data_IF_404346331999
#
_entry.id   IF_404346331999
#
_cell.length_a   1.000
_cell.length_b   1.000
_cell.length_c   1.000
_cell.angle_alpha   90.00
_cell.angle_beta   90.00
_cell.angle_gamma   90.00
#
_symmetry.space_group_name_H-M   'P 1'
#
loop_
_entity.id
_entity.type
_entity.pdbx_description
1 polymer ?
#
# COMPACT_ATOMS: atom_id res chain seq x y z
N UNK A 1 3.02 14.06 -10.48
CA UNK A 1 1.74 13.47 -10.53
C UNK A 1 1.89 12.92 -9.46
N UNK A 2 0.84 12.43 -8.72
CA UNK A 2 0.64 11.75 -7.49
C UNK A 2 0.14 10.27 -7.70
N UNK A 3 0.27 8.75 -7.64
CA UNK A 3 -0.53 8.01 -7.13
C UNK A 3 -1.17 7.53 -6.07
N UNK A 4 -2.08 7.01 -6.26
CA UNK A 4 -2.94 6.78 -5.06
C UNK A 4 -3.81 5.52 -5.43
N UNK A 5 -3.09 4.66 -4.75
CA UNK A 5 -3.89 3.06 -4.55
C UNK A 5 -5.11 2.79 -2.72
N UNK A 6 -6.08 2.02 -3.44
CA UNK A 6 -6.60 2.09 -2.42
C UNK A 6 -7.08 0.26 -2.41
N UNK A 7 -7.10 -0.25 -1.07
CA UNK A 7 -7.63 -1.77 -0.73
C UNK A 7 -8.40 -1.87 0.25
N UNK A 8 -9.31 -2.35 0.48
CA UNK A 8 -10.26 -2.94 1.49
C UNK A 8 -10.08 -3.99 2.25
N UNK A 9 -9.82 -4.13 3.26
CA UNK A 9 -9.34 -5.32 3.86
C UNK A 9 -10.25 -5.48 5.12
N UNK A 10 -11.81 -6.70 5.13
CA UNK A 10 -12.50 -6.33 6.52
C UNK A 10 -13.59 -5.07 6.46
N UNK A 11 -13.59 -4.39 6.11
CA UNK A 11 -13.84 -3.47 6.03
C UNK A 11 -13.05 -2.40 6.50
N UNK A 12 -11.92 -2.18 7.07
CA UNK A 12 -11.12 -1.28 6.89
C UNK A 12 -10.56 -0.57 5.78
N UNK A 13 -10.25 0.70 5.12
CA UNK A 13 -9.24 1.15 4.63
C UNK A 13 -8.39 0.76 4.61
N UNK A 14 -7.22 0.56 3.44
CA UNK A 14 -6.07 1.01 3.50
C UNK A 14 -5.83 1.67 2.24
N UNK A 15 -4.24 2.90 2.19
CA UNK A 15 -4.47 3.80 1.65
C UNK A 15 -3.38 4.15 1.19
N UNK A 16 -2.39 3.56 -0.15
CA UNK A 16 -1.03 3.83 -0.28
C UNK A 16 -1.19 5.36 -1.01
N UNK A 17 0.31 6.13 -1.00
CA UNK A 17 0.64 7.01 -1.45
C UNK A 17 1.90 7.34 -2.29
N UNK A 18 1.92 7.31 -3.06
CA UNK A 18 3.62 7.89 -4.11
C UNK A 18 3.33 9.27 -4.70
N UNK A 19 4.41 10.05 -4.07
CA UNK A 19 4.36 11.45 -4.72
C UNK A 19 6.08 11.32 -4.95
N UNK A 20 6.53 12.07 -6.37
CA UNK A 20 7.52 12.52 -6.48
C UNK A 20 8.23 12.96 -5.15
N UNK A 21 8.07 13.97 -4.51
CA UNK A 21 8.46 15.02 -3.47
C UNK A 21 8.18 14.20 -2.01
N UNK A 22 6.78 14.16 -1.99
CA UNK A 22 6.23 13.70 -0.88
C UNK A 22 6.72 12.41 -0.18
N UNK A 23 7.05 11.71 -1.02
CA UNK A 23 7.38 10.17 -0.80
C UNK A 23 6.57 9.27 -0.97
N UNK A 24 6.36 8.06 0.00
CA UNK A 24 5.58 7.05 -0.18
C UNK A 24 5.33 6.86 1.45
N UNK A 25 3.88 6.81 0.99
CA UNK A 25 2.87 6.88 2.24
C UNK A 25 1.64 5.34 2.69
N UNK A 26 1.58 4.81 3.78
CA UNK A 26 1.08 4.25 3.97
C UNK A 26 -0.19 5.02 5.08
N UNK A 27 -1.73 4.78 4.77
CA UNK A 27 -2.86 4.87 6.03
C UNK A 27 -3.15 3.61 6.28
N UNK A 28 -3.88 3.90 7.08
CA UNK A 28 -5.11 2.70 7.69
C UNK A 28 -6.33 3.73 8.28
N UNK A 29 -7.69 3.48 7.72
CA UNK A 29 -8.79 4.39 8.31
C UNK A 29 -8.11 5.77 8.55
N UNK A 30 -7.49 6.40 7.50
CA UNK A 30 -7.08 7.61 7.28
C UNK A 30 -6.16 7.97 8.46
N UNK A 31 -5.43 7.65 8.96
CA UNK A 31 -4.13 7.58 10.09
C UNK A 31 -2.48 7.34 9.11
N UNK A 32 -1.57 7.98 9.02
CA UNK A 32 -0.61 7.79 8.69
C UNK A 32 0.20 6.79 9.85
N UNK A 33 0.64 5.64 9.24
CA UNK A 33 0.99 4.43 9.92
C UNK A 33 2.68 4.41 9.29
N UNK A 34 3.22 4.63 8.39
CA UNK A 34 4.67 4.61 7.74
C UNK A 34 4.59 5.40 6.67
N UNK A 35 5.92 5.79 6.42
CA UNK A 35 6.26 6.98 5.15
C UNK A 35 7.74 6.34 5.11
N UNK A 36 7.81 7.13 3.76
CA UNK A 36 9.27 6.77 3.26
C UNK A 36 9.79 8.06 2.63
N UNK A 37 10.39 8.89 2.98
CA UNK A 37 10.73 10.25 1.88
C UNK A 37 11.91 10.16 1.09
N UNK A 38 11.86 11.22 -0.20
CA UNK A 38 12.73 10.99 -0.98
C UNK A 38 12.19 10.38 -2.09
N UNK A 39 13.62 9.96 -3.39
CA UNK A 39 13.53 9.03 -4.61
C UNK A 39 14.17 7.91 -4.48
N UNK A 40 13.31 7.04 -5.17
CA UNK A 40 13.63 5.80 -4.44
C UNK A 40 13.06 5.12 -5.45
N UNK A 41 13.85 3.88 -6.47
CA UNK A 41 13.54 3.42 -7.51
C UNK A 41 12.52 1.89 -6.74
N UNK A 42 12.53 1.97 -5.55
CA UNK A 42 11.55 0.53 -4.92
C UNK A 42 11.90 0.83 -3.36
N UNK A 43 10.48 1.41 -2.81
CA UNK A 43 10.21 1.30 -1.44
C UNK A 43 9.25 0.08 -0.80
N UNK A 44 9.59 -0.12 0.84
CA UNK A 44 8.39 -0.72 1.23
C UNK A 44 7.84 0.15 2.35
N UNK A 45 6.30 -0.28 2.80
CA UNK A 45 5.89 0.49 3.85
C UNK A 45 5.34 -1.10 4.61
N UNK A 46 5.60 -0.85 6.16
CA UNK A 46 4.80 -1.46 6.96
C UNK A 46 3.75 -0.99 7.71
N UNK A 47 2.50 -1.64 8.35
CA UNK A 47 1.92 -1.24 9.27
C UNK A 47 0.98 -2.58 9.69
N UNK A 48 0.07 -1.97 11.00
CA UNK A 48 -0.69 -3.13 11.06
C UNK A 48 -2.30 -2.73 10.90
N UNK A 49 -3.17 -3.64 10.51
CA UNK A 49 -4.52 -3.31 10.37
C UNK A 49 -5.94 -4.12 11.36
N UNK A 50 -6.55 -4.03 11.87
CA UNK A 50 -7.42 -5.25 12.79
C UNK A 50 -8.44 -5.86 11.84
N UNK A 51 -8.30 -7.00 11.70
CA UNK A 51 -9.32 -8.06 11.50
C UNK A 51 -10.65 -7.68 12.34
N UNK A 52 -11.77 -8.35 11.75
CA UNK A 52 -13.14 -7.93 12.24
C UNK A 52 -13.36 -8.58 13.44
N UNK A 53 -12.43 -9.79 14.02
CA UNK A 53 -12.20 -10.00 15.70
C UNK A 53 -11.63 -9.04 16.29
N UNK A 54 -11.11 -8.21 15.68
CA UNK A 54 -10.07 -6.92 16.94
C UNK A 54 -8.54 -7.39 16.90
N UNK A 55 -8.11 -8.96 15.95
CA UNK A 55 -6.90 -8.95 16.22
C UNK A 55 -6.13 -8.60 15.06
N UNK A 56 -4.74 -8.15 15.42
CA UNK A 56 -3.98 -7.31 14.71
C UNK A 56 -2.99 -8.24 13.51
N UNK A 57 -3.17 -7.33 12.11
CA UNK A 57 -2.74 -8.21 11.16
C UNK A 57 -1.45 -7.07 10.51
N UNK A 58 -0.78 -8.35 10.19
CA UNK A 58 0.65 -7.20 9.40
C UNK A 58 0.57 -6.97 8.22
N UNK A 59 0.67 -5.28 7.80
CA UNK A 59 0.45 -4.91 6.52
C UNK A 59 2.01 -4.72 5.97
N UNK A 60 2.20 -5.40 4.78
CA UNK A 60 3.22 -4.95 3.81
C UNK A 60 2.66 -4.56 3.04
N UNK A 61 3.52 -3.23 2.43
CA UNK A 61 3.03 -3.21 0.91
C UNK A 61 4.74 -2.81 -0.08
N UNK A 62 4.56 -3.16 -1.05
CA UNK A 62 6.03 -3.39 -2.05
C UNK A 62 5.60 -2.54 -3.29
N UNK A 63 6.28 -1.14 -3.16
CA UNK A 63 6.18 -0.19 -4.66
C UNK A 63 7.64 -0.40 -5.04
N UNK A 64 7.34 -0.45 -6.64
CA UNK A 64 8.28 -0.93 -7.49
C UNK A 64 7.77 -1.16 -8.73
N UNK A 65 9.12 -0.63 -9.71
CA UNK A 65 9.25 -1.52 -11.00
C UNK A 65 10.37 -0.57 -12.01
N UNK A 66 10.78 -1.62 -13.01
CA UNK A 66 12.00 -1.01 -13.83
C UNK A 66 10.88 0.06 -14.59
N UNK A 67 9.73 -0.27 -15.37
CA UNK A 67 9.13 0.13 -16.81
C UNK A 67 8.09 1.64 -16.02
N UNK A 68 6.76 0.82 -14.86
CA UNK A 68 5.83 1.56 -14.56
C UNK A 68 5.77 0.96 -13.28
N UNK A 69 5.77 2.18 -12.01
CA UNK A 69 5.22 2.31 -10.39
C UNK A 69 4.34 1.22 -10.51
N UNK A 70 4.06 0.75 -9.50
CA UNK A 70 3.59 -0.88 -9.46
C UNK A 70 3.60 -1.09 -7.71
N UNK A 71 2.01 -1.11 -7.14
CA UNK A 71 2.05 -1.21 -5.88
C UNK A 71 1.49 -2.62 -5.63
N UNK A 72 1.51 -3.82 -4.72
CA UNK A 72 1.06 -4.62 -4.03
C UNK A 72 1.14 -4.64 -2.45
N UNK A 73 -0.18 -5.34 -1.97
CA UNK A 73 -0.48 -4.99 -0.43
C UNK A 73 -0.51 -6.24 0.18
N UNK A 74 -0.08 -6.04 1.05
CA UNK A 74 -0.16 -7.91 1.68
C UNK A 74 -0.66 -7.49 3.04
N UNK A 75 -1.43 -8.66 3.50
CA UNK A 75 -1.67 -8.88 4.81
C UNK A 75 -1.67 -10.34 5.30
N UNK A 76 -1.19 -10.29 5.96
CA UNK A 76 -0.42 -11.20 7.16
C UNK A 76 0.41 -12.43 6.11
N UNK A 77 0.76 -11.98 4.79
CA UNK A 77 1.59 -12.18 3.69
C UNK A 77 0.58 -12.59 2.74
N UNK A 78 -0.66 -12.56 3.14
CA UNK A 78 -1.40 -12.93 1.35
C UNK A 78 -1.74 -11.31 0.75
N UNK A 79 -1.69 -11.88 -0.53
CA UNK A 79 -2.39 -10.40 -1.68
C UNK A 79 -3.30 -9.78 -1.17
N UNK A 80 -3.51 -8.78 -1.16
CA UNK A 80 -5.02 -8.06 -0.98
C UNK A 80 -5.27 -7.26 -2.00
N UNK A 81 -4.12 -6.51 -2.62
CA UNK A 81 -3.95 -5.91 -4.13
C UNK A 81 -2.93 -5.83 -4.81
N UNK A 82 -3.10 -5.77 -6.18
CA UNK A 82 -2.32 -5.68 -7.20
C UNK A 82 -2.58 -4.97 -7.91
N UNK A 83 -1.70 -3.76 -8.17
CA UNK A 83 -2.06 -2.77 -9.38
C UNK A 83 -1.42 -3.04 -10.38
N UNK A 84 -0.68 -4.57 -10.64
CA UNK A 84 -0.77 -4.96 -11.99
C UNK A 84 -1.66 -5.88 -12.63
N UNK A 85 -2.48 -6.49 -11.59
CA UNK A 85 -3.80 -7.41 -11.88
C UNK A 85 -4.98 -6.76 -12.04
N UNK A 86 -4.95 -5.67 -11.75
CA UNK A 86 -5.98 -4.57 -11.80
C UNK A 86 -5.73 -3.46 -13.56
N UNK A 87 -4.56 -3.43 -13.80
CA UNK A 87 -4.37 -3.13 -15.62
C UNK A 87 -5.10 -4.03 -16.54
N UNK A 88 -5.13 -5.37 -16.12
CA UNK A 88 -5.24 -6.44 -16.87
C UNK A 88 -6.78 -6.39 -17.26
N UNK A 89 -7.56 -6.06 -16.80
CA UNK A 89 -8.98 -5.94 -16.53
C UNK A 89 -9.58 -4.31 -17.47
N UNK A 90 -8.58 -3.83 -18.14
CA UNK A 90 -8.89 -2.30 -18.38
C UNK A 90 -8.52 -2.36 -20.06
#
# INVERSE_FOLDING_TARGET
MAKVWEAVYEGRAIRVENSWFGGEKLFVDDRLVDEQVGLRFSSRLFGTVKDSEGQEKGIKVSIGSVINVHCSIFVDDRLVYSSVEQGKYK
#
